data_IF_464632177058
#
_entry.id   IF_464632177058
#
_cell.length_a   1.000
_cell.length_b   1.000
_cell.length_c   1.000
_cell.angle_alpha   90.00
_cell.angle_beta   90.00
_cell.angle_gamma   90.00
#
_symmetry.space_group_name_H-M   'P 1'
#
loop_
_entity.id
_entity.type
_entity.pdbx_description
1 polymer ?
#
# COMPACT_ATOMS: atom_id res chain seq x y z
N UNK A 1 -3.73 20.95 12.16
CA UNK A 1 -2.94 19.94 11.42
C UNK A 1 -3.59 19.15 10.91
N UNK A 2 -3.90 18.18 10.01
CA UNK A 2 -4.93 16.95 10.19
C UNK A 2 -3.65 15.80 9.96
N UNK A 3 -3.75 14.82 10.52
CA UNK A 3 -2.84 13.87 10.59
C UNK A 3 -3.73 12.99 9.50
N UNK A 4 -2.57 12.24 8.64
CA UNK A 4 -2.45 11.64 7.43
C UNK A 4 -1.95 10.24 7.25
N UNK A 5 -2.87 9.27 7.82
CA UNK A 5 -2.35 7.79 7.69
C UNK A 5 -1.23 7.72 6.37
N UNK A 6 -0.33 6.77 6.83
CA UNK A 6 0.26 5.88 5.25
C UNK A 6 -0.13 4.95 5.49
N UNK A 7 -0.68 4.04 5.36
CA UNK A 7 -1.30 2.08 5.39
C UNK A 7 -0.07 1.98 4.20
N UNK A 8 0.85 0.84 4.77
CA UNK A 8 1.89 0.13 3.74
C UNK A 8 2.10 -0.95 4.59
N UNK A 9 2.46 -1.98 3.61
CA UNK A 9 3.34 -3.78 4.04
C UNK A 9 3.93 -4.07 3.16
N UNK A 10 5.42 -4.26 3.03
CA UNK A 10 6.21 -4.81 2.19
C UNK A 10 5.57 -5.94 1.26
N UNK A 11 4.79 -7.01 1.52
CA UNK A 11 4.39 -7.95 1.20
C UNK A 11 3.38 -7.15 -0.01
N UNK A 12 2.86 -6.22 -0.27
CA UNK A 12 2.10 -5.81 -1.14
C UNK A 12 2.90 -5.69 -2.62
N UNK A 13 3.93 -5.70 -2.64
CA UNK A 13 5.10 -6.13 -3.78
C UNK A 13 5.09 -7.40 -3.85
N UNK A 14 4.58 -8.46 -3.13
CA UNK A 14 4.63 -10.23 -4.05
C UNK A 14 3.38 -10.15 -4.55
N UNK A 15 2.76 -9.37 -5.21
CA UNK A 15 1.72 -9.79 -5.85
C UNK A 15 2.46 -10.33 -7.07
N UNK A 16 2.42 -10.80 -7.82
CA UNK A 16 2.99 -11.34 -9.06
C UNK A 16 2.13 -12.09 -10.12
N UNK A 17 1.26 -11.34 -11.11
CA UNK A 17 0.26 -11.63 -11.84
C UNK A 17 0.85 -12.20 -13.01
N UNK A 18 -0.36 -13.03 -13.64
CA UNK A 18 0.43 -13.53 -14.55
C UNK A 18 0.29 -12.62 -15.91
N UNK A 19 0.94 -13.74 -16.63
CA UNK A 19 1.98 -12.97 -17.75
C UNK A 19 1.44 -11.97 -18.77
N UNK A 20 1.31 -10.80 -19.42
CA UNK A 20 0.69 -10.03 -19.50
C UNK A 20 -0.36 -9.27 -18.96
N UNK A 21 -0.37 -9.60 -17.79
CA UNK A 21 -1.63 -8.24 -16.93
C UNK A 21 -0.82 -7.05 -16.47
N UNK A 22 -1.80 -5.76 -16.30
CA UNK A 22 -1.56 -4.67 -16.28
C UNK A 22 -1.15 -4.44 -15.07
N UNK A 23 -1.35 -5.22 -14.39
CA UNK A 23 -1.11 -4.86 -12.57
C UNK A 23 0.21 -5.47 -12.28
N UNK A 24 1.08 -4.45 -11.73
CA UNK A 24 2.47 -4.39 -11.34
C UNK A 24 2.71 -4.15 -10.02
N UNK A 25 3.45 -4.60 -9.51
CA UNK A 25 3.96 -4.04 -8.25
C UNK A 25 4.96 -2.87 -8.18
N UNK A 26 5.41 -2.31 -9.29
CA UNK A 26 5.99 -1.82 -9.49
C UNK A 26 5.48 0.03 -9.54
N UNK A 27 3.52 -0.26 -9.65
CA UNK A 27 2.85 0.89 -9.04
C UNK A 27 3.00 1.36 -7.67
N UNK A 28 3.28 0.48 -6.59
CA UNK A 28 3.82 0.87 -5.63
C UNK A 28 4.94 1.67 -4.88
N UNK A 29 5.89 0.87 -6.17
CA UNK A 29 7.61 1.29 -6.03
C UNK A 29 7.76 2.79 -6.25
N UNK A 30 6.96 3.06 -7.53
CA UNK A 30 6.75 4.07 -8.10
C UNK A 30 6.34 5.33 -7.01
N UNK A 31 4.82 4.78 -6.85
CA UNK A 31 4.64 5.82 -5.42
C UNK A 31 5.52 6.05 -4.84
N UNK A 32 6.17 5.20 -3.66
CA UNK A 32 6.97 5.39 -2.64
C UNK A 32 8.03 6.45 -2.81
N UNK A 33 8.55 5.90 -4.30
CA UNK A 33 9.84 7.19 -4.21
C UNK A 33 9.44 8.47 -5.04
N UNK A 34 8.29 8.78 -5.77
CA UNK A 34 7.70 10.27 -5.05
C UNK A 34 7.06 10.45 -3.92
N UNK A 35 6.54 9.91 -2.98
CA UNK A 35 6.55 10.18 -2.11
C UNK A 35 8.05 10.70 -1.20
N UNK A 36 8.92 10.05 -1.22
CA UNK A 36 10.46 10.21 -0.48
C UNK A 36 10.65 11.42 -1.57
N UNK A 37 11.15 11.69 -2.75
CA UNK A 37 11.54 12.79 -3.52
C UNK A 37 10.79 14.12 -3.40
N UNK A 38 9.62 13.90 -2.79
CA UNK A 38 8.78 15.11 -2.35
C UNK A 38 9.15 15.41 -0.89
N UNK A 39 9.93 15.14 -0.22
CA UNK A 39 9.89 14.94 1.26
C UNK A 39 8.35 14.53 1.91
N UNK A 40 7.61 14.19 1.42
CA UNK A 40 6.22 13.82 2.14
C UNK A 40 6.16 12.64 3.00
N UNK A 41 7.06 11.74 3.50
CA UNK A 41 7.60 10.87 4.28
C UNK A 41 7.16 11.27 5.67
N UNK A 42 7.73 12.74 5.88
CA UNK A 42 8.06 13.17 7.10
C UNK A 42 6.55 13.38 7.65
N UNK A 43 5.93 14.39 7.05
CA UNK A 43 4.54 14.50 7.28
C UNK A 43 3.37 13.40 7.77
N UNK A 44 3.84 12.19 7.05
CA UNK A 44 2.79 10.98 7.30
C UNK A 44 3.00 10.17 8.39
N UNK A 45 1.65 9.70 8.80
CA UNK A 45 1.88 8.52 10.29
C UNK A 45 1.81 7.14 9.61
N UNK A 46 3.12 6.76 9.61
CA UNK A 46 3.08 5.14 9.36
C UNK A 46 2.25 4.15 10.27
N UNK A 47 1.52 3.54 9.13
CA UNK A 47 0.68 2.45 10.07
C UNK A 47 1.10 1.07 9.31
N UNK A 48 0.95 0.40 9.88
CA UNK A 48 1.35 -1.55 9.33
C UNK A 48 0.03 -1.78 9.50
N UNK A 49 -0.79 -2.19 8.35
CA UNK A 49 -2.09 -3.43 9.07
C UNK A 49 -1.71 -4.60 9.16
N UNK A 50 -2.67 -5.16 9.79
CA UNK A 50 -2.88 -6.25 9.98
C UNK A 50 -3.75 -7.45 9.04
N UNK A 51 -3.34 -8.70 8.71
CA UNK A 51 -4.59 -9.51 7.82
C UNK A 51 -6.02 -9.10 8.04
N UNK A 52 -6.62 -8.93 7.41
CA UNK A 52 -7.96 -8.90 8.00
C UNK A 52 -9.02 -10.05 8.11
N UNK A 53 -9.71 -10.72 8.64
CA UNK A 53 -10.34 -12.45 9.42
C UNK A 53 -11.53 -12.26 8.52
N UNK A 54 -11.66 -13.43 8.09
CA UNK A 54 -12.92 -13.73 7.65
C UNK A 54 -13.84 -13.16 7.49
N UNK A 55 -14.63 -12.52 8.54
CA UNK A 55 -15.86 -11.85 9.23
C UNK A 55 -15.79 -10.38 8.02
N UNK A 56 -14.38 -9.74 8.29
CA UNK A 56 -14.30 -8.45 7.28
C UNK A 56 -14.70 -8.43 5.91
N UNK A 57 -14.03 -10.07 5.72
CA UNK A 57 -14.04 -10.00 4.18
C UNK A 57 -15.49 -10.20 3.42
N UNK A 58 -16.25 -11.04 4.45
CA UNK A 58 -17.66 -11.59 4.50
C UNK A 58 -18.56 -10.76 4.38
N UNK A 59 -18.36 -9.51 5.50
CA UNK A 59 -19.20 -8.31 5.80
C UNK A 59 -19.79 -7.92 4.09
N UNK A 60 -19.13 -7.80 3.49
CA UNK A 60 -19.74 -7.58 1.72
C UNK A 60 -19.28 -8.18 0.44
N UNK A 61 -19.21 -9.74 0.73
CA UNK A 61 -19.09 -10.72 -0.21
C UNK A 61 -20.24 -11.70 0.05
#
# INVERSE_FOLDING_TARGET
MKNVAYVYHPDYLLHNAPFDHPESPDRLVAINRNLENAGLFETLVPVTPDYPDNGDILSVH
#
